data_IF_861476231163
#
_entry.id   IF_861476231163
#
_cell.length_a   1.000
_cell.length_b   1.000
_cell.length_c   1.000
_cell.angle_alpha   90.00
_cell.angle_beta   90.00
_cell.angle_gamma   90.00
#
_symmetry.space_group_name_H-M   'P 1'
#
loop_
_entity.id
_entity.type
_entity.pdbx_description
1 polymer ?
#
# COMPACT_ATOMS: atom_id res chain seq x y z
N UNK A 1 14.42 0.89 19.10
CA UNK A 1 13.18 0.41 19.00
C UNK A 1 12.91 -0.56 20.00
N UNK A 2 12.35 -0.64 21.57
CA UNK A 2 12.06 -2.01 21.86
C UNK A 2 11.40 -2.95 21.19
N UNK A 3 11.92 -4.22 20.85
CA UNK A 3 11.58 -5.47 20.38
C UNK A 3 9.46 -5.27 21.03
N UNK A 4 9.06 -5.42 20.36
CA UNK A 4 7.60 -5.30 21.32
C UNK A 4 7.19 -6.69 20.66
N UNK A 5 6.99 -7.75 21.30
CA UNK A 5 6.51 -9.29 21.17
C UNK A 5 4.94 -9.04 21.34
N UNK A 6 4.19 -9.68 20.23
CA UNK A 6 3.06 -10.04 19.87
C UNK A 6 2.58 -11.03 20.21
N UNK A 7 1.50 -11.38 20.81
CA UNK A 7 1.09 -13.07 21.01
C UNK A 7 0.49 -13.44 19.63
N UNK A 8 0.42 -14.14 19.23
CA UNK A 8 0.37 -14.78 18.57
C UNK A 8 -1.41 -14.90 17.85
N UNK A 9 -2.03 -14.29 16.90
CA UNK A 9 -2.98 -14.07 16.38
C UNK A 9 -3.37 -13.03 17.06
N UNK A 10 -2.28 -11.85 17.57
CA UNK A 10 -2.88 -10.66 18.18
C UNK A 10 -3.49 -9.81 16.98
N UNK A 11 -4.89 -9.26 17.10
CA UNK A 11 -5.76 -8.25 16.15
C UNK A 11 -5.98 -7.07 17.05
N UNK A 12 -5.24 -5.91 16.59
CA UNK A 12 -6.15 -4.71 17.32
C UNK A 12 -7.37 -4.47 17.65
N UNK A 13 -7.74 -4.36 19.08
CA UNK A 13 -9.45 -3.76 19.08
C UNK A 13 -9.78 -2.57 19.18
N UNK A 14 -10.85 -2.11 19.91
CA UNK A 14 -11.32 -0.83 20.57
C UNK A 14 -10.83 -1.16 22.06
N UNK A 15 -11.23 -1.87 22.47
CA UNK A 15 -10.82 -2.02 23.75
C UNK A 15 -9.92 -1.79 24.51
N UNK A 16 -8.60 -1.39 24.01
CA UNK A 16 -7.21 -0.99 24.33
C UNK A 16 -7.02 0.50 23.79
N UNK A 17 -5.84 1.23 24.34
CA UNK A 17 -5.03 2.32 23.93
C UNK A 17 -5.22 3.11 22.47
N UNK A 18 -5.81 3.83 22.04
CA UNK A 18 -5.24 3.47 20.29
C UNK A 18 -4.08 4.06 19.84
N UNK A 19 -3.61 3.76 18.94
CA UNK A 19 -2.45 3.12 18.39
C UNK A 19 -1.34 3.14 19.44
N UNK A 20 -1.42 2.64 20.28
CA UNK A 20 -0.63 1.87 21.20
C UNK A 20 0.44 1.20 20.75
N UNK A 21 1.54 0.84 21.60
CA UNK A 21 3.34 0.02 20.93
C UNK A 21 2.26 -1.28 20.36
N UNK A 22 1.74 -2.19 20.95
CA UNK A 22 0.98 -3.19 20.64
C UNK A 22 0.25 -3.13 18.91
N UNK A 23 -0.37 -2.12 18.58
CA UNK A 23 -1.05 -1.80 17.68
C UNK A 23 -0.14 -1.37 16.54
N UNK A 24 0.18 -0.68 16.78
CA UNK A 24 1.50 0.45 16.21
C UNK A 24 2.95 -1.19 15.08
N UNK A 25 2.87 -1.95 16.14
CA UNK A 25 3.51 -3.45 15.90
C UNK A 25 3.01 -4.09 15.25
N UNK A 26 1.33 -4.29 14.89
CA UNK A 26 0.90 -5.55 14.26
C UNK A 26 1.09 -4.63 12.77
N UNK A 27 0.46 -3.40 12.68
CA UNK A 27 0.20 -2.82 11.28
C UNK A 27 1.79 -2.56 10.78
N UNK A 28 3.10 -2.15 11.50
CA UNK A 28 4.04 -2.39 11.13
C UNK A 28 4.79 -3.74 10.23
N UNK A 29 4.35 -4.71 10.88
CA UNK A 29 4.52 -6.14 10.07
C UNK A 29 2.97 -6.23 9.02
N UNK A 30 2.18 -6.11 9.13
CA UNK A 30 1.60 -5.81 7.85
C UNK A 30 1.75 -5.04 7.14
N UNK A 31 2.51 -3.70 7.20
CA UNK A 31 2.90 -3.01 6.36
C UNK A 31 4.20 -3.57 5.31
N UNK A 32 5.19 -4.20 6.41
CA UNK A 32 6.75 -4.92 6.14
C UNK A 32 6.27 -6.12 4.82
N UNK A 33 5.03 -7.17 5.84
CA UNK A 33 4.35 -7.86 5.07
C UNK A 33 3.95 -7.74 3.52
N UNK A 34 3.40 -6.98 3.49
CA UNK A 34 2.77 -6.16 2.35
C UNK A 34 3.68 -5.68 1.08
N UNK A 35 4.80 -4.94 1.88
CA UNK A 35 5.77 -4.40 0.94
C UNK A 35 6.55 -5.36 0.54
N UNK A 36 6.86 -6.83 1.05
CA UNK A 36 7.63 -7.82 0.63
C UNK A 36 6.96 -8.60 0.13
N UNK A 37 5.79 -8.68 0.13
CA UNK A 37 4.73 -9.21 -1.54
C UNK A 37 4.92 -8.59 -2.60
N UNK A 38 4.69 -7.23 -2.55
CA UNK A 38 4.69 -6.70 -4.00
C UNK A 38 6.46 -6.59 -4.54
N UNK A 39 7.32 -6.88 -3.58
CA UNK A 39 8.43 -6.65 -4.19
C UNK A 39 9.14 -7.92 -4.93
N UNK A 40 8.40 -9.44 -3.67
CA UNK A 40 8.46 -11.04 -4.69
C UNK A 40 7.31 -10.54 -6.04
N UNK A 41 6.38 -10.07 -5.91
CA UNK A 41 5.72 -10.11 -7.59
C UNK A 41 6.59 -9.62 -8.91
N UNK A 42 7.13 -8.61 -8.14
CA UNK A 42 7.56 -7.45 -8.94
C UNK A 42 9.11 -8.05 -9.59
N UNK A 43 9.63 -8.92 -9.23
CA UNK A 43 10.62 -9.80 -9.20
C UNK A 43 10.15 -11.04 -10.20
N UNK A 44 9.13 -11.87 -10.11
CA UNK A 44 9.08 -12.88 -10.79
C UNK A 44 8.07 -12.14 -12.38
N UNK A 45 7.72 -11.46 -11.85
CA UNK A 45 7.47 -10.61 -13.51
C UNK A 45 8.83 -10.17 -14.10
N UNK A 46 9.62 -9.47 -13.25
CA UNK A 46 10.93 -9.34 -14.71
C UNK A 46 11.72 -10.71 -15.01
N UNK A 47 11.53 -11.39 -14.26
CA UNK A 47 12.16 -12.90 -14.62
C UNK A 47 11.37 -13.36 -15.89
N UNK A 48 9.65 -12.74 -16.00
CA UNK A 48 8.90 -13.89 -16.27
C UNK A 48 8.93 -12.98 -18.30
N UNK A 49 9.27 -11.52 -18.21
CA UNK A 49 9.29 -10.81 -18.97
C UNK A 49 10.56 -11.18 -19.67
N UNK A 50 11.69 -11.61 -18.91
CA UNK A 50 13.00 -11.82 -19.44
C UNK A 50 12.86 -12.96 -20.45
N UNK A 51 12.24 -14.51 -19.73
CA UNK A 51 12.16 -15.15 -20.43
C UNK A 51 11.44 -15.24 -22.35
N UNK A 52 10.41 -14.43 -21.78
CA UNK A 52 9.28 -14.50 -23.22
C UNK A 52 10.31 -13.36 -24.53
N UNK A 53 10.92 -12.55 -23.86
CA UNK A 53 11.72 -11.58 -24.69
C UNK A 53 12.93 -12.99 -25.51
N UNK A 54 13.87 -14.11 -25.29
CA UNK A 54 14.06 -15.06 -25.89
C UNK A 54 13.51 -15.66 -26.71
N UNK A 55 12.17 -15.76 -27.05
CA UNK A 55 11.59 -16.68 -28.00
C UNK A 55 9.87 -16.13 -29.28
N UNK A 56 10.71 -15.15 -29.82
CA UNK A 56 9.62 -14.53 -30.54
C UNK A 56 10.49 -15.06 -32.24
N UNK A 57 9.76 -16.24 -33.07
CA UNK A 57 9.76 -16.49 -34.01
C UNK A 57 9.16 -15.89 -35.12
N UNK A 58 8.19 -14.53 -34.82
CA UNK A 58 7.59 -14.29 -36.32
C UNK A 58 7.07 -12.59 -35.92
N UNK A 59 6.48 -11.59 -36.85
CA UNK A 59 6.22 -10.27 -36.51
C UNK A 59 4.64 -10.25 -35.49
N UNK A 60 4.15 -11.39 -35.71
CA UNK A 60 2.73 -11.19 -35.15
C UNK A 60 2.84 -11.61 -33.62
N UNK A 61 3.86 -12.08 -33.40
CA UNK A 61 4.15 -12.79 -31.90
C UNK A 61 5.12 -11.63 -31.21
N UNK A 62 5.78 -10.89 -32.08
CA UNK A 62 5.90 -9.65 -31.48
C UNK A 62 5.70 -8.41 -31.53
N UNK A 63 4.37 -7.94 -32.14
CA UNK A 63 3.04 -6.92 -31.64
C UNK A 63 3.17 -7.11 -30.47
N UNK A 64 2.30 -8.65 -30.10
CA UNK A 64 1.72 -9.09 -29.08
C UNK A 64 2.69 -8.88 -27.31
N UNK A 65 3.95 -9.41 -27.61
CA UNK A 65 4.68 -9.22 -26.99
C UNK A 65 4.83 -7.56 -26.54
N UNK A 66 5.48 -6.64 -27.45
CA UNK A 66 4.75 -5.36 -27.04
C UNK A 66 4.15 -4.60 -26.50
N UNK A 67 3.08 -4.75 -26.42
CA UNK A 67 1.08 -4.69 -25.71
C UNK A 67 1.55 -4.71 -24.79
N UNK A 68 1.73 -6.50 -23.97
CA UNK A 68 1.81 -6.96 -22.99
C UNK A 68 3.10 -6.39 -22.04
N UNK A 69 4.44 -6.10 -22.54
CA UNK A 69 4.83 -5.01 -22.04
C UNK A 69 5.00 -3.40 -21.49
N UNK A 70 4.13 -3.39 -22.51
CA UNK A 70 3.64 -1.55 -21.73
C UNK A 70 2.62 -1.91 -20.84
N UNK A 71 2.02 -2.82 -20.55
CA UNK A 71 0.89 -3.16 -19.20
C UNK A 71 1.77 -3.65 -18.12
N UNK A 72 2.85 -4.22 -18.48
CA UNK A 72 3.19 -4.77 -17.64
C UNK A 72 4.37 -3.55 -16.76
N UNK A 73 4.83 -2.58 -17.65
CA UNK A 73 5.75 -1.31 -17.18
C UNK A 73 4.87 -0.18 -16.64
N UNK A 74 3.42 -0.13 -16.84
CA UNK A 74 2.41 0.62 -16.20
C UNK A 74 2.13 -0.49 -14.38
N UNK A 75 1.57 -1.83 -14.69
CA UNK A 75 1.65 -2.18 -13.23
C UNK A 75 3.22 -2.29 -12.44
N UNK A 76 4.25 -1.61 -13.10
CA UNK A 76 5.39 -2.14 -12.01
C UNK A 76 5.18 -0.45 -11.40
N UNK A 77 4.90 0.49 -12.22
CA UNK A 77 4.73 1.67 -11.96
C UNK A 77 3.77 2.42 -10.93
N UNK A 78 2.67 1.47 -11.08
CA UNK A 78 2.02 1.52 -9.86
C UNK A 78 2.35 0.60 -8.39
N UNK A 79 3.12 -0.14 -9.04
CA UNK A 79 3.58 -0.95 -7.87
C UNK A 79 4.72 -0.17 -6.83
N UNK A 80 5.43 0.85 -7.27
CA UNK A 80 6.72 1.68 -6.99
C UNK A 80 5.82 2.61 -6.09
N UNK A 81 4.96 3.33 -6.67
CA UNK A 81 3.92 4.29 -5.84
C UNK A 81 3.44 3.75 -4.52
N UNK A 82 3.04 2.48 -5.03
CA UNK A 82 2.81 1.49 -3.33
C UNK A 82 3.37 1.79 -2.49
N UNK A 83 5.01 0.92 -3.01
CA UNK A 83 5.92 0.61 -2.51
C UNK A 83 5.98 2.12 -1.55
N UNK A 84 6.18 3.10 -2.35
CA UNK A 84 6.44 4.64 -1.67
C UNK A 84 5.47 4.95 -0.68
N UNK A 85 3.75 4.71 -0.33
CA UNK A 85 3.14 4.72 0.15
C UNK A 85 3.13 4.28 0.86
N UNK A 86 3.30 3.08 1.03
CA UNK A 86 4.32 1.86 2.25
C UNK A 86 5.35 2.36 3.51
N UNK A 87 6.03 3.28 2.55
CA UNK A 87 7.10 3.34 3.04
C UNK A 87 6.74 4.69 3.95
N UNK A 88 5.72 5.53 3.35
CA UNK A 88 5.73 6.99 4.15
C UNK A 88 4.55 6.35 5.09
N UNK A 89 3.57 5.40 5.59
CA UNK A 89 2.91 4.99 6.58
C UNK A 89 4.01 4.41 7.82
N UNK A 90 5.06 3.98 7.36
CA UNK A 90 6.22 3.28 8.11
C UNK A 90 6.82 4.06 8.92
N UNK A 91 7.27 5.29 8.35
CA UNK A 91 7.79 6.59 8.83
C UNK A 91 6.97 6.86 9.79
N UNK A 92 5.72 7.39 9.51
CA UNK A 92 4.24 7.55 10.19
C UNK A 92 4.07 7.03 11.97
N UNK A 93 4.49 5.68 11.72
CA UNK A 93 4.94 4.68 12.74
C UNK A 93 5.80 4.82 13.50
N UNK A 94 6.87 5.21 13.01
CA UNK A 94 8.00 5.93 13.86
C UNK A 94 8.20 7.19 14.25
N UNK A 95 7.63 7.85 13.79
CA UNK A 95 7.12 9.31 14.27
C UNK A 95 5.80 9.48 15.04
N UNK A 96 5.45 7.96 15.34
CA UNK A 96 3.97 8.31 16.40
C UNK A 96 2.66 8.86 15.97
N UNK A 97 3.50 9.34 14.34
CA UNK A 97 1.15 9.90 13.66
C UNK A 97 0.45 9.39 13.13
N UNK A 98 0.98 7.82 13.28
CA UNK A 98 0.15 6.49 12.64
C UNK A 98 -1.01 6.89 13.05
N UNK A 99 -1.90 6.07 12.27
CA UNK A 99 -3.72 6.35 12.66
C UNK A 99 -3.94 7.22 13.08
N UNK A 100 -3.76 8.60 12.68
CA UNK A 100 -4.66 9.78 12.67
C UNK A 100 -4.66 10.52 11.04
N UNK A 101 -5.50 11.00 10.99
CA UNK A 101 -6.06 12.04 9.87
C UNK A 101 -4.93 12.99 10.06
N UNK A 102 -4.40 12.89 8.60
CA UNK A 102 -3.50 14.07 8.08
C UNK A 102 -4.30 15.83 8.33
N UNK A 103 -5.62 15.56 8.07
CA UNK A 103 -6.32 16.57 7.54
C UNK A 103 -6.83 17.14 9.05
N UNK A 104 -7.72 16.23 9.86
CA UNK A 104 -8.20 17.14 10.83
C UNK A 104 -7.68 16.33 12.51
N UNK A 105 -6.92 15.30 12.27
CA UNK A 105 -5.98 15.16 13.61
C UNK A 105 -6.76 13.80 14.06
N UNK A 106 -8.22 13.47 13.72
CA UNK A 106 -9.00 12.21 14.53
C UNK A 106 -8.42 11.25 14.22
N UNK A 107 -8.55 10.37 15.28
CA UNK A 107 -8.36 8.71 14.77
C UNK A 107 -8.95 8.11 13.59
N UNK A 108 -8.24 7.41 12.67
CA UNK A 108 -8.56 6.73 11.94
C UNK A 108 -8.76 5.29 12.62
N UNK A 109 -10.11 5.10 11.87
CA UNK A 109 -10.74 3.51 12.63
C UNK A 109 -10.10 2.26 12.07
N UNK A 110 -9.67 1.64 13.26
CA UNK A 110 -8.90 0.58 13.08
C UNK A 110 -9.15 -0.53 12.01
N UNK A 111 -10.56 -0.45 11.79
CA UNK A 111 -11.14 -1.57 11.05
C UNK A 111 -11.05 -0.62 9.41
N UNK A 112 -10.75 0.75 9.17
CA UNK A 112 -10.24 0.83 8.03
C UNK A 112 -8.55 0.96 7.54
N UNK A 113 -7.81 0.80 9.14
CA UNK A 113 -6.37 0.51 9.04
C UNK A 113 -6.04 -0.74 8.40
N UNK A 114 -7.36 -1.78 9.16
CA UNK A 114 -6.92 -2.54 8.42
C UNK A 114 -7.13 -3.09 7.04
N UNK A 115 -8.44 -2.71 6.78
CA UNK A 115 -8.60 -2.78 5.40
C UNK A 115 -7.49 -2.36 4.34
N UNK A 116 -7.09 -1.09 4.66
CA UNK A 116 -6.21 -0.34 3.96
C UNK A 116 -5.16 0.18 5.03
N UNK A 117 -3.99 -0.50 5.34
CA UNK A 117 -3.25 0.45 6.22
C UNK A 117 -2.75 1.79 5.76
N UNK A 118 -2.55 1.98 4.71
CA UNK A 118 -1.91 2.94 3.93
C UNK A 118 -2.52 4.14 3.91
N UNK A 119 -4.30 4.15 4.50
CA UNK A 119 -4.73 5.46 4.56
C UNK A 119 -4.12 6.73 5.61
N UNK A 120 -4.36 7.97 4.70
CA UNK A 120 -3.83 8.89 5.75
C UNK A 120 -5.06 9.89 5.95
N UNK A 121 -6.26 9.69 6.01
CA UNK A 121 -7.37 10.46 6.20
C UNK A 121 -8.59 9.29 6.53
N UNK A 122 -9.12 10.09 7.78
CA UNK A 122 -10.21 9.47 8.22
C UNK A 122 -11.60 9.27 6.89
N UNK A 123 -12.54 8.40 7.13
CA UNK A 123 -13.92 8.08 6.10
C UNK A 123 -14.27 9.59 5.58
N UNK A 124 -14.87 10.39 6.91
CA UNK A 124 -15.39 11.78 6.76
C UNK A 124 -14.40 12.44 5.75
N UNK A 125 -13.35 12.73 6.63
CA UNK A 125 -12.09 13.72 5.16
C UNK A 125 -11.97 13.50 3.67
N UNK A 126 -11.65 11.53 3.78
CA UNK A 126 -11.85 11.10 2.24
C UNK A 126 -13.07 11.34 1.48
N UNK A 127 -14.38 11.35 2.03
CA UNK A 127 -15.44 11.85 1.25
C UNK A 127 -15.74 13.56 1.28
N UNK A 128 -15.30 14.08 2.06
CA UNK A 128 -15.18 16.00 1.33
C UNK A 128 -13.90 16.11 0.60
N UNK A 129 -12.92 15.42 0.91
CA UNK A 129 -12.02 15.20 -0.30
C UNK A 129 -12.67 15.14 -1.39
N UNK A 130 -13.08 13.61 -1.71
CA UNK A 130 -13.55 13.40 -3.08
C UNK A 130 -14.71 13.91 -3.98
N UNK A 131 -15.89 14.52 -2.75
CA UNK A 131 -16.51 15.57 -3.32
C UNK A 131 -16.02 17.07 -3.94
N UNK A 132 -15.28 17.22 -3.10
CA UNK A 132 -14.16 18.79 -3.75
C UNK A 132 -13.67 18.26 -4.90
N UNK A 133 -12.98 16.75 -5.25
CA UNK A 133 -11.97 16.97 -6.32
C UNK A 133 -13.26 16.63 -7.46
N UNK A 134 -14.09 16.24 -7.53
CA UNK A 134 -15.87 16.18 -8.12
C UNK A 134 -15.80 17.64 -9.12
N UNK A 135 -16.19 18.12 -7.92
CA UNK A 135 -16.49 19.79 -8.30
C UNK A 135 -16.31 20.53 -9.03
N UNK A 136 -14.36 20.23 -8.88
CA UNK A 136 -13.47 20.87 -9.88
C UNK A 136 -12.76 20.33 -11.04
N UNK A 137 -13.20 18.99 -11.59
CA UNK A 137 -13.66 18.09 -12.50
C UNK A 137 -14.67 18.41 -14.03
N UNK A 138 -15.84 19.17 -13.14
CA UNK A 138 -16.87 19.46 -13.53
C UNK A 138 -17.29 21.04 -14.30
N UNK A 139 -15.95 21.67 -13.71
CA UNK A 139 -15.85 23.03 -14.25
C UNK A 139 -14.54 22.58 -15.29
#
# INVERSE_FOLDING_TARGET
MAKVTLEDGYVPSDDEPFMNERQREYFRRKLLGWKSDILREAQDTLVALQSENENHPDLADRASSETDRAIELRARDRQRKLTGKIDAALARIEDRSYGYCEETGEPISLRRLDARPIATLSLEAQERHERRERVYRDD
#
